data_IF_211577599062
#
_entry.id   IF_211577599062
#
_cell.length_a   1.000
_cell.length_b   1.000
_cell.length_c   1.000
_cell.angle_alpha   90.00
_cell.angle_beta   90.00
_cell.angle_gamma   90.00
#
_symmetry.space_group_name_H-M   'P 1'
#
loop_
_entity.id
_entity.type
_entity.pdbx_description
1 polymer ?
#
# COMPACT_ATOMS: atom_id res chain seq x y z
N UNK A 1 20.77 23.62 -32.40
CA UNK A 1 20.69 22.66 -31.98
C UNK A 1 20.40 22.41 -30.28
N UNK A 2 18.99 23.12 -30.33
CA UNK A 2 18.63 23.45 -28.74
C UNK A 2 16.94 22.95 -28.76
N UNK A 3 16.22 22.27 -29.83
CA UNK A 3 15.00 22.41 -30.41
C UNK A 3 14.76 20.72 -29.39
N UNK A 4 14.99 19.92 -29.46
CA UNK A 4 15.13 18.62 -29.59
C UNK A 4 15.10 18.27 -27.64
N UNK A 5 16.04 18.90 -27.18
CA UNK A 5 15.90 18.33 -25.67
C UNK A 5 14.73 18.81 -24.66
N UNK A 6 14.04 20.27 -25.22
CA UNK A 6 12.84 20.81 -24.33
C UNK A 6 11.97 19.88 -24.72
N UNK A 7 11.72 19.35 -26.08
CA UNK A 7 10.88 18.20 -26.62
C UNK A 7 10.77 16.89 -25.74
N UNK A 8 11.75 16.62 -25.04
CA UNK A 8 11.78 15.05 -24.53
C UNK A 8 11.43 16.05 -22.46
N UNK A 9 12.05 16.76 -22.20
CA UNK A 9 11.61 17.24 -20.92
C UNK A 9 9.85 17.44 -20.73
N UNK A 10 9.70 18.04 -21.31
CA UNK A 10 8.19 17.86 -21.43
C UNK A 10 7.18 16.54 -21.72
N UNK A 11 7.64 15.85 -22.18
CA UNK A 11 6.83 14.34 -22.28
C UNK A 11 6.93 13.50 -21.11
N UNK A 12 7.74 14.37 -20.07
CA UNK A 12 7.50 13.80 -18.50
C UNK A 12 6.82 14.49 -17.76
N UNK A 13 6.09 15.47 -18.07
CA UNK A 13 5.34 16.26 -17.41
C UNK A 13 4.06 15.44 -17.01
N UNK A 14 4.02 14.85 -15.98
CA UNK A 14 3.13 14.38 -15.00
C UNK A 14 1.34 14.16 -15.56
N UNK A 15 2.18 12.63 -16.46
CA UNK A 15 0.77 11.97 -17.06
C UNK A 15 0.21 11.37 -15.73
N UNK A 16 -1.31 11.67 -15.54
CA UNK A 16 -1.80 11.14 -14.44
C UNK A 16 -1.98 9.83 -14.87
N UNK A 17 -2.03 8.79 -14.20
CA UNK A 17 -1.32 7.59 -14.67
C UNK A 17 -3.15 6.63 -15.08
N UNK A 18 -2.37 5.82 -16.22
CA UNK A 18 -4.07 5.64 -16.29
C UNK A 18 -4.47 4.54 -15.46
N UNK A 19 -5.82 4.00 -16.33
CA UNK A 19 -6.59 3.47 -15.30
C UNK A 19 -5.92 1.87 -15.14
N UNK A 20 -5.22 1.35 -16.02
CA UNK A 20 -4.27 0.19 -16.56
C UNK A 20 -3.25 -0.22 -15.68
N UNK A 21 -2.50 1.21 -15.26
CA UNK A 21 -1.26 1.77 -14.64
C UNK A 21 -1.71 1.35 -13.11
N UNK A 22 -2.59 2.09 -12.69
CA UNK A 22 -3.33 2.04 -11.50
C UNK A 22 -3.35 0.69 -11.20
N UNK A 23 -3.80 0.35 -11.76
CA UNK A 23 -4.61 -1.37 -11.39
C UNK A 23 -3.55 -2.21 -11.18
N UNK A 24 -2.44 -1.76 -12.24
CA UNK A 24 -1.15 -3.00 -11.70
C UNK A 24 -0.18 -2.54 -10.50
N UNK A 25 -0.32 -1.20 -10.51
CA UNK A 25 0.37 -0.79 -9.37
C UNK A 25 -0.72 -0.97 -7.98
N UNK A 26 -1.77 -1.25 -7.86
CA UNK A 26 -2.21 -1.73 -6.70
C UNK A 26 -2.47 -2.86 -6.40
N UNK A 27 -2.57 -4.17 -7.88
CA UNK A 27 -2.41 -5.24 -7.59
C UNK A 27 -1.08 -5.50 -6.97
N UNK A 28 0.37 -5.19 -7.45
CA UNK A 28 1.50 -5.30 -6.93
C UNK A 28 1.65 -5.17 -5.62
N UNK A 29 1.00 -3.88 -5.24
CA UNK A 29 0.84 -3.63 -3.80
C UNK A 29 -0.02 -4.08 -2.66
N UNK A 30 -1.54 -4.88 -3.47
CA UNK A 30 -2.11 -5.50 -2.68
C UNK A 30 -1.41 -6.87 -1.84
N UNK A 31 -0.64 -7.42 -3.10
CA UNK A 31 0.35 -8.95 -2.90
C UNK A 31 1.56 -8.55 -1.54
N UNK A 32 2.34 -7.54 -1.82
CA UNK A 32 2.98 -7.52 -0.98
C UNK A 32 2.63 -6.94 0.79
N UNK A 33 1.35 -6.12 0.83
CA UNK A 33 0.56 -6.24 2.24
C UNK A 33 0.13 -7.59 2.46
N UNK A 34 -0.67 -8.58 1.78
CA UNK A 34 -0.91 -9.71 2.31
C UNK A 34 0.28 -10.43 2.69
N UNK A 35 1.37 -10.62 2.05
CA UNK A 35 2.70 -10.97 2.47
C UNK A 35 3.24 -10.40 4.03
N UNK A 36 3.62 -9.26 3.80
CA UNK A 36 3.39 -8.83 5.28
C UNK A 36 2.56 -9.11 6.53
N UNK A 37 1.35 -9.21 5.83
CA UNK A 37 0.10 -9.73 6.58
C UNK A 37 0.69 -11.40 7.14
N UNK A 38 0.75 -12.17 6.36
CA UNK A 38 1.34 -13.59 6.67
C UNK A 38 2.74 -13.21 7.89
N UNK A 39 3.54 -12.18 7.76
CA UNK A 39 4.67 -12.29 8.66
C UNK A 39 4.33 -12.18 9.70
N UNK A 40 3.21 -11.22 9.79
CA UNK A 40 2.49 -10.20 11.35
C UNK A 40 2.15 -11.98 11.97
N UNK A 41 1.23 -12.68 11.20
CA UNK A 41 0.51 -13.99 11.86
C UNK A 41 1.37 -14.96 12.20
N UNK A 42 2.29 -15.26 11.45
CA UNK A 42 3.44 -16.05 11.42
C UNK A 42 4.17 -16.08 13.06
N UNK A 43 4.28 -14.49 13.01
CA UNK A 43 5.13 -13.83 14.54
C UNK A 43 4.41 -13.77 15.85
N UNK A 44 3.02 -13.62 15.13
CA UNK A 44 2.20 -13.89 16.53
C UNK A 44 2.28 -15.25 16.88
N UNK A 45 1.70 -16.44 15.91
CA UNK A 45 1.48 -17.85 16.22
C UNK A 45 3.07 -18.25 16.70
N UNK A 46 4.05 -17.83 16.15
CA UNK A 46 5.39 -18.70 16.72
C UNK A 46 6.66 -18.18 17.03
N UNK A 47 6.21 -16.73 17.51
CA UNK A 47 7.24 -15.69 17.68
C UNK A 47 8.38 -15.38 17.16
N UNK A 48 8.42 -13.85 17.45
CA UNK A 48 9.60 -13.36 15.99
C UNK A 48 11.13 -14.25 15.97
N UNK A 49 11.27 -14.36 15.26
CA UNK A 49 12.70 -14.87 14.46
C UNK A 49 13.59 -14.25 13.46
N UNK A 50 14.73 -14.25 13.20
CA UNK A 50 15.65 -13.66 12.48
C UNK A 50 14.93 -13.66 10.64
N UNK A 51 13.94 -14.88 10.55
CA UNK A 51 13.67 -14.97 9.09
C UNK A 51 12.44 -14.17 9.09
N UNK A 52 11.91 -14.17 10.28
CA UNK A 52 10.83 -13.03 10.17
C UNK A 52 11.04 -11.50 9.90
N UNK A 53 12.05 -11.21 11.04
CA UNK A 53 12.40 -9.68 11.04
C UNK A 53 12.60 -9.46 9.82
N UNK A 54 13.54 -9.66 8.86
CA UNK A 54 14.12 -9.86 7.47
C UNK A 54 12.90 -9.28 6.34
N UNK A 55 12.26 -10.59 6.67
CA UNK A 55 10.45 -10.20 6.12
C UNK A 55 9.57 -8.88 6.14
N UNK A 56 9.47 -8.93 7.45
CA UNK A 56 8.93 -7.81 7.93
C UNK A 56 9.51 -6.06 7.59
N UNK A 57 11.00 -6.09 7.34
CA UNK A 57 11.92 -5.19 7.28
C UNK A 57 11.30 -4.99 5.86
N UNK A 58 11.55 -5.73 5.10
CA UNK A 58 11.89 -6.01 3.75
C UNK A 58 10.65 -5.36 3.32
N UNK A 59 9.23 -5.89 3.39
CA UNK A 59 8.67 -5.33 3.03
C UNK A 59 7.51 -4.21 3.89
N UNK A 60 7.75 -3.75 4.96
CA UNK A 60 7.73 -2.56 5.64
C UNK A 60 8.14 -1.46 4.82
N UNK A 61 9.41 -1.68 4.26
CA UNK A 61 10.26 -0.17 3.49
C UNK A 61 9.38 -0.26 2.68
N UNK A 62 9.19 -1.59 1.81
CA UNK A 62 8.65 -1.17 -0.11
C UNK A 62 7.22 -0.93 0.74
N UNK A 63 6.62 -1.36 1.30
CA UNK A 63 4.93 -0.66 1.44
C UNK A 63 5.05 0.50 1.76
N UNK A 64 6.13 1.61 2.67
CA UNK A 64 5.79 2.84 2.89
C UNK A 64 6.54 3.45 2.15
N UNK A 65 7.15 3.01 0.98
CA UNK A 65 7.70 3.53 -0.61
C UNK A 65 6.42 3.43 -1.48
N UNK A 66 5.83 3.15 -1.45
CA UNK A 66 4.66 2.94 -2.26
C UNK A 66 3.64 3.33 -2.20
N UNK A 67 3.58 3.43 -0.50
CA UNK A 67 1.83 4.01 -0.47
C UNK A 67 1.78 5.71 -0.93
N UNK A 68 3.24 6.44 -0.84
CA UNK A 68 2.65 7.60 -1.09
C UNK A 68 2.16 7.80 -2.61
N UNK A 69 2.52 7.08 -3.28
CA UNK A 69 1.23 7.21 -4.58
C UNK A 69 0.21 6.59 -4.82
N UNK A 70 -0.11 5.75 -3.87
CA UNK A 70 -1.45 4.90 -3.93
C UNK A 70 -2.90 5.90 -2.63
N UNK A 71 -1.52 6.51 -1.75
CA UNK A 71 -2.37 7.48 -0.72
C UNK A 71 -3.49 8.77 -1.21
N UNK A 72 -3.42 9.70 -2.48
CA UNK A 72 -4.33 10.45 -2.86
C UNK A 72 -5.78 9.08 -3.41
N UNK A 73 -5.36 8.68 -3.63
CA UNK A 73 -6.54 8.08 -3.66
C UNK A 73 -7.18 6.55 -3.07
N UNK A 74 -6.45 6.08 -2.55
CA UNK A 74 -7.02 5.20 -1.20
C UNK A 74 -7.64 6.02 0.08
N UNK A 75 -7.27 7.39 0.21
CA UNK A 75 -7.82 8.34 1.58
C UNK A 75 -9.09 8.04 1.32
N UNK A 76 -9.64 8.62 0.08
CA UNK A 76 -10.71 8.58 0.79
C UNK A 76 -11.85 7.25 0.64
N UNK A 77 -11.53 6.36 0.88
CA UNK A 77 -11.80 5.02 1.08
C UNK A 77 -11.29 4.62 2.68
N UNK A 78 -10.34 5.22 3.24
CA UNK A 78 -9.86 5.11 4.84
C UNK A 78 -10.85 4.97 5.66
N UNK A 79 -11.62 4.41 6.59
CA UNK A 79 -12.45 4.39 7.64
C UNK A 79 -12.15 6.01 8.43
N UNK A 80 -13.48 6.38 8.58
CA UNK A 80 -13.74 8.18 9.32
C UNK A 80 -12.95 7.56 10.49
N UNK A 81 -13.22 6.93 11.00
CA UNK A 81 -13.08 6.26 13.22
C UNK A 81 -11.38 5.88 13.10
N UNK A 82 -10.58 5.40 11.81
CA UNK A 82 -9.27 5.45 11.90
C UNK A 82 -8.52 5.86 10.50
N UNK A 83 -8.63 7.25 10.15
CA UNK A 83 -7.95 7.78 8.97
C UNK A 83 -6.44 7.57 9.06
N UNK A 84 -5.97 6.95 9.89
CA UNK A 84 -4.58 7.54 10.23
C UNK A 84 -4.44 5.51 10.21
N UNK A 85 -5.51 4.48 9.54
CA UNK A 85 -4.89 3.05 10.14
C UNK A 85 -3.49 2.20 9.23
N UNK A 86 -3.47 3.00 8.41
CA UNK A 86 -1.93 2.31 7.60
C UNK A 86 -1.00 2.93 7.90
N UNK A 87 -0.89 4.35 8.27
CA UNK A 87 0.25 4.77 8.95
C UNK A 87 0.69 4.16 10.12
N UNK A 88 -0.43 3.67 11.07
CA UNK A 88 -0.26 3.25 12.23
C UNK A 88 0.33 1.45 12.52
N UNK A 89 0.19 0.71 11.21
CA UNK A 89 0.16 -0.33 10.84
C UNK A 89 1.98 -0.64 10.41
N UNK A 90 1.88 0.63 10.01
CA UNK A 90 3.51 0.72 9.61
C UNK A 90 4.42 1.68 10.55
N UNK A 91 3.94 1.93 11.87
CA UNK A 91 4.36 3.08 12.85
C UNK A 91 5.82 2.33 13.30
N UNK A 92 5.62 1.01 13.71
CA UNK A 92 6.90 0.04 14.67
C UNK A 92 7.93 0.23 13.54
N UNK A 93 9.17 0.12 14.11
CA UNK A 93 10.12 0.17 13.20
C UNK A 93 10.98 -1.23 12.85
N UNK A 94 11.07 -2.22 13.88
CA UNK A 94 11.09 -3.58 14.05
C UNK A 94 10.17 -4.56 14.37
N UNK A 95 9.98 -5.86 13.82
CA UNK A 95 8.82 -6.80 14.44
C UNK A 95 8.61 -7.42 15.77
N UNK A 96 9.82 -7.00 16.57
CA UNK A 96 9.92 -7.47 17.99
C UNK A 96 9.25 -6.06 18.61
N UNK A 97 9.41 -4.46 18.24
CA UNK A 97 9.00 -3.50 18.85
C UNK A 97 7.18 -3.48 18.10
N UNK A 98 7.07 -4.22 17.20
CA UNK A 98 5.50 -4.30 16.53
C UNK A 98 4.58 -5.47 17.43
N UNK A 99 5.11 -6.14 17.80
CA UNK A 99 4.79 -7.17 18.87
C UNK A 99 4.62 -6.77 20.11
N UNK A 100 5.64 -6.24 20.66
CA UNK A 100 5.28 -5.16 21.61
C UNK A 100 4.34 -4.05 22.08
N UNK A 101 4.23 -3.51 20.96
CA UNK A 101 3.34 -2.10 21.40
C UNK A 101 2.09 -2.42 20.20
N UNK A 102 1.13 -4.19 20.12
CA UNK A 102 0.43 -4.21 20.24
C UNK A 102 -1.09 -3.75 20.66
N UNK A 103 -1.73 -2.97 20.81
CA UNK A 103 -2.79 -2.40 21.03
C UNK A 103 -4.21 -3.08 21.12
N UNK A 104 -4.41 -4.39 20.56
CA UNK A 104 -5.11 -5.09 20.04
C UNK A 104 -5.84 -4.53 18.79
N UNK A 105 -5.53 -3.49 18.15
CA UNK A 105 -6.49 -2.95 16.76
C UNK A 105 -5.47 -3.49 15.88
N UNK A 106 -4.56 -4.24 15.90
CA UNK A 106 -4.40 -4.46 14.51
C UNK A 106 -4.86 -5.14 13.27
N UNK A 107 -5.79 -6.30 14.11
CA UNK A 107 -6.63 -6.79 13.00
C UNK A 107 -7.41 -5.88 12.25
N UNK A 108 -8.11 -4.57 13.50
CA UNK A 108 -8.77 -3.69 12.82
C UNK A 108 -8.42 -2.89 12.16
N UNK A 109 -6.85 -2.44 12.40
CA UNK A 109 -6.17 -1.75 11.04
C UNK A 109 -5.79 -2.60 9.80
N UNK A 110 -5.62 -3.74 9.88
CA UNK A 110 -5.53 -4.28 8.53
C UNK A 110 -6.91 -4.50 7.54
N UNK A 111 -8.07 -5.06 8.30
CA UNK A 111 -9.64 -5.70 7.87
C UNK A 111 -9.62 -4.21 7.58
N UNK A 112 -9.58 -3.04 8.01
CA UNK A 112 -9.65 -0.96 7.28
C UNK A 112 -8.74 -0.94 6.09
N UNK A 113 -7.27 -1.64 6.11
CA UNK A 113 -6.78 -1.24 5.09
C UNK A 113 -6.97 -2.32 3.84
N UNK A 114 -7.48 -3.02 3.92
CA UNK A 114 -7.77 -4.56 2.78
C UNK A 114 -9.53 -3.88 2.43
N UNK A 115 -10.31 -3.87 3.20
CA UNK A 115 -11.59 -2.90 3.06
C UNK A 115 -11.30 -1.89 2.06
N UNK A 116 -10.44 -0.22 2.44
CA UNK A 116 -9.77 0.84 1.45
C UNK A 116 -9.36 0.18 0.33
N UNK A 117 -8.20 -0.48 0.25
CA UNK A 117 -7.58 -1.19 -0.91
C UNK A 117 -9.09 -2.17 -1.91
N UNK A 118 -9.65 -2.91 -1.48
CA UNK A 118 -10.75 -3.75 -2.23
C UNK A 118 -11.77 -2.72 -2.87
N UNK A 119 -12.37 -1.51 -1.83
CA UNK A 119 -13.07 0.24 -2.37
C UNK A 119 -12.65 0.51 -3.77
N UNK A 120 -10.61 0.87 -3.84
CA UNK A 120 -10.36 1.20 -4.66
C UNK A 120 -10.14 0.60 -6.08
N UNK A 121 -10.19 -0.83 -5.70
CA UNK A 121 -9.90 -1.98 -6.93
C UNK A 121 -11.20 -1.89 -7.67
N UNK A 122 -12.06 -1.97 -6.82
CA UNK A 122 -13.60 -1.62 -7.34
C UNK A 122 -14.12 -0.26 -8.03
N UNK A 123 -13.67 0.84 -7.90
CA UNK A 123 -13.92 2.45 -8.35
C UNK A 123 -12.85 1.82 -9.83
N UNK A 124 -11.77 1.44 -9.41
CA UNK A 124 -10.80 1.36 -11.11
C UNK A 124 -11.90 0.22 -11.90
N UNK A 125 -11.80 -1.24 -11.55
CA UNK A 125 -13.09 -1.63 -12.14
C UNK A 125 -14.09 -0.67 -13.26
N UNK A 126 -14.53 0.30 -12.34
CA UNK A 126 -15.80 1.00 -12.98
C UNK A 126 -15.52 1.79 -13.59
N UNK A 127 -14.32 2.54 -13.43
CA UNK A 127 -13.39 3.25 -14.66
C UNK A 127 -12.92 3.00 -15.40
N UNK A 128 -12.98 1.70 -15.93
CA UNK A 128 -11.92 1.15 -16.67
C UNK A 128 -14.00 0.67 -17.74
N UNK A 129 -14.76 0.38 -17.33
CA UNK A 129 -16.12 -0.04 -17.70
C UNK A 129 -16.40 0.86 -18.71
N UNK A 130 -16.18 2.30 -17.94
CA UNK A 130 -17.18 3.53 -18.62
C UNK A 130 -16.14 4.16 -19.74
N UNK A 131 -14.70 3.53 -19.70
CA UNK A 131 -14.14 4.63 -20.91
C UNK A 131 -14.25 3.61 -22.10
N UNK A 132 -14.46 2.23 -21.75
CA UNK A 132 -14.99 1.37 -22.90
C UNK A 132 -16.31 1.45 -23.17
N UNK A 133 -16.95 2.16 -23.22
CA UNK A 133 -19.01 2.53 -24.11
C UNK A 133 -18.40 3.58 -24.66
#
# INVERSE_FOLDING_TARGET
>A
MAKDLASARDRRRAATPTVAERQAELLSFYERFERFVEVLCDAAQYGPNARLEKAYLADRQWIVDHFESLRPFVAAYLSPDEPDAFERLFKAEDLSRFLAEDDGEVIFRITSTREALSLYAEHLRQLATRKGS
#
